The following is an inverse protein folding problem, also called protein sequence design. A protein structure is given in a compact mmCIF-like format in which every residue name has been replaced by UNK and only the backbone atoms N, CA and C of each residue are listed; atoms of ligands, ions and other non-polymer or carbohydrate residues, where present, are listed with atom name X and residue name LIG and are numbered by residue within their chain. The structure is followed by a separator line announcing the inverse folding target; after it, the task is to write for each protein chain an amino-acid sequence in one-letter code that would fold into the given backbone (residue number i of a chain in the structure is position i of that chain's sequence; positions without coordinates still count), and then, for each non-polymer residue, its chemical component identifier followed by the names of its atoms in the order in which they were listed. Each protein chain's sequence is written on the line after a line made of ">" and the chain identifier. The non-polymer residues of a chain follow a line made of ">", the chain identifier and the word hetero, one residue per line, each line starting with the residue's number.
data_IF_402975638323
#
_entry.id   IF_402975638323
#
_cell.length_a   1.000
_cell.length_b   1.000
_cell.length_c   1.000
_cell.angle_alpha   90.00
_cell.angle_beta   90.00
_cell.angle_gamma   90.00
#
_symmetry.space_group_name_H-M   'P 1'
#
loop_
_entity.id
_entity.type
_entity.pdbx_description
1 polymer ?
#
# COMPACT_ATOMS: atom_id res chain seq x y z
N UNK A 1 15.74 -19.67 12.63
CA UNK A 1 14.40 -20.45 11.89
C UNK A 1 14.11 -18.82 11.11
N UNK A 2 13.70 -19.57 9.64
CA UNK A 2 13.56 -18.51 8.28
C UNK A 2 12.01 -18.75 8.20
N UNK A 3 11.30 -17.57 8.47
CA UNK A 3 10.39 -17.26 8.28
C UNK A 3 9.43 -17.33 6.80
N UNK A 4 8.45 -18.59 6.22
CA UNK A 4 7.85 -18.89 5.48
C UNK A 4 7.54 -17.36 4.22
N UNK A 5 8.11 -17.23 3.00
CA UNK A 5 7.54 -16.48 2.08
C UNK A 5 6.27 -16.69 1.68
N UNK A 6 5.59 -15.80 2.25
CA UNK A 6 4.20 -15.62 1.53
C UNK A 6 3.94 -14.50 0.42
N UNK A 7 3.67 -15.35 -0.51
CA UNK A 7 3.12 -14.63 -1.91
C UNK A 7 2.08 -14.00 -1.94
N UNK A 8 1.81 -13.03 -2.00
CA UNK A 8 0.63 -12.21 -2.13
C UNK A 8 0.22 -11.63 -3.66
N UNK A 9 -0.38 -11.94 -3.96
CA UNK A 9 -1.23 -11.47 -5.44
C UNK A 9 -1.97 -10.23 -5.35
N UNK A 10 -1.60 -9.08 -6.23
CA UNK A 10 -2.12 -7.58 -5.94
C UNK A 10 -2.60 -7.82 -7.61
N UNK A 11 -3.63 -7.05 -7.89
CA UNK A 11 -3.62 -6.43 -8.92
C UNK A 11 -3.01 -5.41 -9.61
N UNK A 12 -2.70 -5.60 -10.85
CA UNK A 12 -2.25 -4.31 -11.96
C UNK A 12 -3.06 -3.34 -11.81
N UNK A 13 -4.11 -3.61 -11.98
CA UNK A 13 -4.79 -2.29 -12.23
C UNK A 13 -4.94 -1.19 -11.35
N UNK A 14 -5.00 -0.16 -11.46
CA UNK A 14 -4.81 0.96 -10.70
C UNK A 14 -6.05 1.70 -10.62
N UNK A 15 -6.77 1.60 -9.07
CA UNK A 15 -7.90 2.23 -8.55
C UNK A 15 -8.35 3.61 -9.42
N UNK A 16 -9.71 3.42 -9.80
CA UNK A 16 -9.80 4.72 -10.51
C UNK A 16 -10.08 6.34 -9.63
N UNK A 17 -10.20 5.86 -8.39
CA UNK A 17 -10.33 6.66 -7.28
C UNK A 17 -9.79 6.09 -5.92
N UNK A 18 -9.21 7.23 -5.37
CA UNK A 18 -8.63 7.09 -4.10
C UNK A 18 -9.33 8.35 -2.72
N UNK A 19 -9.13 8.11 -1.85
CA UNK A 19 -9.18 8.43 -0.42
C UNK A 19 -7.83 9.68 -0.54
N UNK A 20 -6.76 9.23 -0.54
CA UNK A 20 -5.20 9.57 -0.45
C UNK A 20 -4.61 8.98 -1.53
N UNK A 21 -3.39 9.52 -2.16
CA UNK A 21 -2.39 8.97 -3.16
C UNK A 21 -1.30 9.08 -1.96
N UNK A 22 -0.22 8.00 -1.60
CA UNK A 22 1.02 8.41 -1.26
C UNK A 22 1.97 7.63 -2.66
N UNK A 23 3.09 8.76 -2.93
CA UNK A 23 4.01 8.15 -3.49
C UNK A 23 5.12 7.78 -3.03
N UNK A 24 5.96 6.86 -3.04
CA UNK A 24 6.71 6.16 -2.86
C UNK A 24 6.66 5.37 -1.89
N UNK A 25 7.16 4.16 -2.04
CA UNK A 25 7.19 2.40 -1.47
C UNK A 25 8.51 2.01 -0.13
N UNK A 26 9.07 3.57 0.33
CA UNK A 26 9.72 3.85 1.37
C UNK A 26 9.68 3.53 2.78
N UNK A 27 10.12 2.92 3.91
CA UNK A 27 9.40 2.72 5.14
C UNK A 27 8.28 3.70 5.53
N UNK A 28 8.85 5.57 5.32
CA UNK A 28 7.76 6.49 5.86
C UNK A 28 6.86 6.74 4.88
N UNK A 29 6.63 5.95 3.20
CA UNK A 29 4.76 6.04 2.57
C UNK A 29 4.14 4.88 3.12
N UNK A 30 5.32 3.40 2.85
CA UNK A 30 3.98 2.26 3.70
C UNK A 30 3.48 3.10 4.73
N UNK A 31 4.30 3.20 5.80
CA UNK A 31 4.04 3.85 7.34
C UNK A 31 2.26 4.22 7.06
N UNK A 32 2.82 5.57 6.32
CA UNK A 32 1.65 6.54 5.97
C UNK A 32 0.71 6.12 5.67
N UNK A 33 0.52 4.61 4.31
CA UNK A 33 -0.35 4.54 3.54
C UNK A 33 -1.19 3.37 4.88
N UNK A 34 -0.53 2.55 5.63
CA UNK A 34 -0.76 1.62 6.39
C UNK A 34 -2.02 2.21 7.31
N UNK A 35 -1.68 3.24 8.04
CA UNK A 35 -2.07 3.82 9.26
C UNK A 35 -3.17 5.19 8.80
N UNK A 36 -3.28 5.16 7.49
CA UNK A 36 -4.06 5.66 7.02
C UNK A 36 -5.42 4.71 6.47
N UNK A 37 -5.24 3.62 5.50
CA UNK A 37 -5.76 2.34 5.54
C UNK A 37 -6.53 2.04 6.93
N UNK A 38 -5.93 2.02 8.07
CA UNK A 38 -6.58 1.95 9.43
C UNK A 38 -7.44 2.23 10.16
N UNK A 39 -7.01 3.84 9.24
CA UNK A 39 -8.53 4.70 9.88
C UNK A 39 -9.92 4.48 8.51
N UNK A 40 -9.87 3.59 7.73
CA UNK A 40 -10.81 3.58 6.40
C UNK A 40 -10.96 4.26 5.24
N UNK A 41 -10.46 4.81 5.16
CA UNK A 41 -9.47 5.61 4.13
C UNK A 41 -8.77 4.43 3.12
N UNK A 42 -9.02 4.46 1.73
CA UNK A 42 -9.03 4.12 0.67
C UNK A 42 -7.64 4.55 -0.33
N UNK A 43 -6.66 3.78 0.15
CA UNK A 43 -5.02 4.36 0.08
C UNK A 43 -4.78 3.55 -1.41
N UNK A 44 -3.65 4.47 -2.47
CA UNK A 44 -3.43 4.38 -3.53
C UNK A 44 -1.88 4.40 -3.28
N UNK A 45 -1.23 3.79 -2.59
CA UNK A 45 0.72 3.56 -2.56
C UNK A 45 1.25 3.13 -4.33
N UNK A 46 2.11 3.81 -4.25
CA UNK A 46 2.44 4.08 -5.96
C UNK A 46 4.54 3.93 -5.87
N UNK A 47 4.30 3.32 -6.53
CA UNK A 47 6.08 3.04 -6.48
C UNK A 47 6.32 2.84 -8.05
N UNK A 48 7.63 3.68 -8.53
CA UNK A 48 8.41 3.35 -9.62
C UNK A 48 9.07 2.04 -10.08
#
# INVERSE_FOLDING_TARGET
>A
MRAPLQQIETSGELPQSADAVVIGGGIVGVFAAYYLARRGMKVALVQK
#
